data_IF_684438580565
#
_entry.id   IF_684438580565
#
_cell.length_a   1.000
_cell.length_b   1.000
_cell.length_c   1.000
_cell.angle_alpha   90.00
_cell.angle_beta   90.00
_cell.angle_gamma   90.00
#
_symmetry.space_group_name_H-M   'P 1'
#
loop_
_entity.id
_entity.type
_entity.pdbx_description
1 polymer ?
#
# COMPACT_ATOMS: atom_id res chain seq x y z
N UNK A 1 -15.99 -14.26 -9.84
CA UNK A 1 -14.65 -13.74 -10.73
C UNK A 1 -13.30 -14.14 -10.00
N UNK A 2 -12.26 -14.84 -10.82
CA UNK A 2 -11.06 -14.84 -9.80
C UNK A 2 -10.54 -13.72 -9.59
N UNK A 3 -9.56 -13.53 -8.55
CA UNK A 3 -8.84 -12.74 -7.74
C UNK A 3 -7.36 -12.83 -7.89
N UNK A 4 -6.74 -13.80 -8.70
CA UNK A 4 -5.57 -13.81 -9.76
C UNK A 4 -6.05 -13.02 -10.98
N UNK A 5 -5.00 -12.69 -11.51
CA UNK A 5 -5.26 -12.33 -12.49
C UNK A 5 -4.60 -13.27 -13.63
N UNK A 6 -3.86 -14.37 -13.18
CA UNK A 6 -3.25 -15.62 -13.86
C UNK A 6 -4.63 -16.20 -14.17
N UNK A 7 -5.18 -16.76 -13.12
CA UNK A 7 -6.63 -17.48 -13.36
C UNK A 7 -7.66 -16.98 -14.08
N UNK A 8 -7.51 -15.35 -14.10
CA UNK A 8 -9.06 -14.63 -15.03
C UNK A 8 -7.81 -14.54 -16.02
N UNK A 9 -6.84 -14.68 -16.82
CA UNK A 9 -6.29 -14.66 -18.07
C UNK A 9 -6.70 -15.90 -18.67
N UNK A 10 -6.97 -17.04 -17.87
CA UNK A 10 -6.58 -18.23 -18.42
C UNK A 10 -8.28 -18.35 -18.36
N UNK A 11 -9.13 -18.02 -17.47
CA UNK A 11 -10.63 -18.29 -17.35
C UNK A 11 -11.30 -17.38 -18.95
N UNK A 12 -10.13 -16.49 -19.35
CA UNK A 12 -11.11 -15.49 -20.22
C UNK A 12 -10.79 -16.18 -21.85
N UNK A 13 -9.32 -16.97 -21.75
CA UNK A 13 -9.03 -18.09 -23.20
C UNK A 13 -10.09 -19.17 -22.85
N UNK A 14 -9.82 -19.91 -21.78
CA UNK A 14 -11.33 -20.79 -21.57
C UNK A 14 -12.07 -20.98 -22.15
N UNK A 15 -12.99 -19.52 -21.94
CA UNK A 15 -14.41 -19.17 -22.36
C UNK A 15 -14.28 -18.95 -23.40
N UNK A 16 -13.16 -17.86 -24.43
CA UNK A 16 -13.06 -17.61 -26.31
C UNK A 16 -12.92 -18.83 -26.68
N UNK A 17 -12.35 -20.49 -26.00
CA UNK A 17 -12.09 -21.58 -26.82
C UNK A 17 -13.63 -22.36 -26.55
N UNK A 18 -14.15 -22.29 -25.37
CA UNK A 18 -15.71 -22.98 -25.64
C UNK A 18 -16.69 -22.50 -26.59
N UNK A 19 -16.87 -21.23 -26.25
CA UNK A 19 -17.63 -20.55 -27.54
C UNK A 19 -17.15 -19.93 -29.10
N UNK A 20 -15.93 -21.15 -29.04
CA UNK A 20 -15.97 -21.22 -30.48
C UNK A 20 -15.00 -19.62 -31.22
N UNK A 21 -14.60 -18.99 -30.25
CA UNK A 21 -13.70 -17.39 -30.74
C UNK A 21 -12.53 -17.37 -31.17
N UNK A 22 -11.68 -18.65 -30.59
CA UNK A 22 -10.49 -18.92 -30.32
C UNK A 22 -10.27 -19.43 -31.69
N UNK A 23 -10.54 -19.95 -32.66
CA UNK A 23 -10.45 -20.25 -34.21
C UNK A 23 -9.87 -19.48 -34.84
N UNK A 24 -10.79 -18.65 -34.72
CA UNK A 24 -9.93 -17.21 -35.67
C UNK A 24 -7.96 -16.69 -35.25
N UNK A 25 -7.96 -17.02 -33.94
CA UNK A 25 -6.52 -16.70 -33.56
C UNK A 25 -5.63 -18.14 -33.24
N UNK A 26 -6.27 -18.93 -32.34
CA UNK A 26 -5.47 -20.27 -31.63
C UNK A 26 -6.29 -21.46 -32.41
N UNK A 27 -6.69 -22.12 -33.43
CA UNK A 27 -7.05 -23.10 -33.46
C UNK A 27 -6.00 -25.06 -33.39
N UNK A 28 -6.64 -25.40 -32.20
CA UNK A 28 -5.62 -26.36 -31.47
C UNK A 28 -4.41 -26.26 -31.11
N UNK A 29 -4.61 -25.98 -29.85
CA UNK A 29 -2.94 -24.91 -28.92
C UNK A 29 -2.20 -26.34 -29.23
N UNK A 30 -0.86 -25.75 -29.88
CA UNK A 30 0.34 -26.54 -30.34
C UNK A 30 1.57 -25.09 -30.12
N UNK A 31 2.66 -25.41 -29.50
CA UNK A 31 3.78 -24.52 -29.51
C UNK A 31 4.24 -23.65 -30.83
N UNK A 32 3.39 -24.49 -31.92
CA UNK A 32 3.86 -23.95 -33.30
C UNK A 32 3.09 -23.09 -33.65
N UNK A 33 1.81 -22.94 -33.49
CA UNK A 33 0.59 -22.57 -33.62
C UNK A 33 0.65 -20.88 -32.40
N UNK A 34 1.08 -21.52 -31.25
CA UNK A 34 0.86 -19.92 -30.59
C UNK A 34 2.04 -19.16 -31.13
N UNK A 35 3.09 -19.48 -31.62
CA UNK A 35 4.51 -18.88 -32.37
C UNK A 35 3.56 -18.36 -33.64
N UNK A 36 2.93 -18.86 -34.63
CA UNK A 36 2.08 -18.32 -35.72
C UNK A 36 1.37 -17.17 -35.18
N UNK A 37 0.86 -17.36 -34.25
CA UNK A 37 -0.52 -16.55 -33.61
C UNK A 37 0.10 -15.06 -33.32
N UNK A 38 1.24 -15.27 -32.08
CA UNK A 38 2.07 -14.21 -31.97
C UNK A 38 2.52 -13.28 -33.27
N UNK A 39 2.72 -13.99 -34.02
CA UNK A 39 3.52 -13.34 -35.23
C UNK A 39 2.11 -12.63 -36.34
N UNK A 40 1.06 -13.28 -36.43
CA UNK A 40 -0.44 -12.65 -36.92
C UNK A 40 -0.40 -11.23 -36.16
N UNK A 41 -0.69 -11.64 -34.55
CA UNK A 41 -0.70 -10.42 -33.83
C UNK A 41 0.21 -9.44 -33.91
N UNK A 42 0.85 -9.54 -34.33
CA UNK A 42 1.93 -8.28 -34.03
C UNK A 42 2.03 -7.56 -35.36
N UNK A 43 1.78 -8.45 -36.44
CA UNK A 43 1.50 -7.66 -37.77
C UNK A 43 0.33 -7.22 -37.88
N UNK A 44 -0.93 -7.69 -36.97
CA UNK A 44 -1.87 -6.70 -37.16
C UNK A 44 -2.50 -5.95 -36.26
N UNK A 45 -2.01 -5.98 -35.07
CA UNK A 45 -2.78 -5.24 -33.86
C UNK A 45 -1.52 -5.31 -33.05
N UNK A 46 -0.63 -4.94 -33.45
CA UNK A 46 0.90 -4.67 -32.25
C UNK A 46 0.46 -3.21 -32.02
N UNK A 47 0.48 -2.54 -30.50
CA UNK A 47 0.68 -1.63 -29.77
C UNK A 47 2.10 -1.12 -29.21
N UNK A 48 2.32 0.03 -29.34
CA UNK A 48 3.57 0.09 -28.27
C UNK A 48 3.59 -0.26 -27.11
N UNK A 49 2.27 -0.01 -26.75
CA UNK A 49 2.01 -0.43 -24.96
C UNK A 49 2.44 -1.95 -24.87
N UNK A 50 2.28 -2.38 -25.40
CA UNK A 50 2.79 -4.51 -25.62
C UNK A 50 4.22 -4.19 -25.66
N UNK A 51 4.71 -3.51 -25.71
CA UNK A 51 6.39 -3.67 -25.89
C UNK A 51 7.20 -4.48 -25.16
N UNK A 52 6.67 -3.90 -23.98
CA UNK A 52 6.74 -4.68 -21.96
C UNK A 52 6.90 -5.74 -22.10
N UNK A 53 5.86 -6.24 -22.34
CA UNK A 53 4.93 -7.89 -22.76
C UNK A 53 5.80 -8.94 -23.05
N UNK A 54 6.48 -8.15 -25.00
CA UNK A 54 7.37 -8.61 -25.79
C UNK A 54 8.56 -8.84 -25.14
N UNK A 55 8.78 -7.76 -24.76
CA UNK A 55 10.45 -8.01 -23.96
C UNK A 55 10.45 -8.58 -23.15
N UNK A 56 9.64 -8.67 -21.91
CA UNK A 56 9.49 -9.53 -20.73
C UNK A 56 9.33 -11.09 -20.87
N UNK A 57 8.57 -11.36 -21.68
CA UNK A 57 8.51 -12.95 -22.63
C UNK A 57 10.08 -13.16 -23.23
N UNK A 58 10.35 -12.89 -24.01
CA UNK A 58 11.70 -13.16 -24.66
C UNK A 58 13.10 -12.96 -24.12
N UNK A 59 12.59 -12.46 -22.61
CA UNK A 59 14.18 -11.72 -21.78
C UNK A 59 14.74 -10.72 -22.63
N UNK A 60 14.66 -9.73 -23.36
CA UNK A 60 15.71 -8.92 -23.61
C UNK A 60 15.22 -7.01 -23.59
N UNK A 61 16.20 -6.29 -23.77
CA UNK A 61 15.81 -4.94 -23.45
C UNK A 61 14.87 -4.49 -24.62
N UNK A 62 13.95 -3.68 -24.20
CA UNK A 62 12.99 -2.70 -24.88
C UNK A 62 13.06 -1.97 -25.79
N UNK A 63 14.45 -1.06 -25.42
CA UNK A 63 15.21 -0.06 -26.25
C UNK A 63 15.42 0.07 -27.85
N UNK A 64 16.03 -1.23 -28.10
CA UNK A 64 16.41 -1.29 -29.29
C UNK A 64 16.07 -2.51 -29.94
N UNK A 65 15.36 -2.95 -29.95
CA UNK A 65 14.92 -4.51 -29.82
C UNK A 65 13.91 -4.73 -31.42
N UNK A 66 14.03 -5.06 -32.30
CA UNK A 66 13.27 -5.42 -33.36
C UNK A 66 12.48 -6.75 -33.08
N UNK A 67 11.44 -6.35 -32.62
CA UNK A 67 10.64 -8.09 -31.70
C UNK A 67 10.40 -8.80 -32.87
N UNK A 68 10.07 -7.65 -34.37
CA UNK A 68 9.38 -8.46 -35.43
C UNK A 68 10.46 -10.04 -35.90
N UNK A 69 11.88 -9.38 -35.65
CA UNK A 69 12.88 -10.66 -35.91
C UNK A 69 13.14 -11.81 -34.62
N UNK A 70 12.97 -11.16 -33.51
CA UNK A 70 12.71 -11.52 -32.44
C UNK A 70 12.11 -12.83 -32.49
N UNK A 71 10.46 -12.73 -33.22
CA UNK A 71 9.21 -13.32 -33.09
C UNK A 71 9.51 -14.29 -34.37
N UNK A 72 10.40 -13.69 -35.49
CA UNK A 72 11.14 -14.80 -36.56
C UNK A 72 12.28 -15.60 -36.30
N UNK A 73 12.79 -15.25 -35.03
CA UNK A 73 14.17 -16.04 -34.91
C UNK A 73 13.81 -17.39 -33.66
N UNK A 74 12.18 -16.66 -32.59
CA UNK A 74 12.04 -17.60 -31.81
C UNK A 74 11.54 -19.28 -32.28
N UNK A 75 11.96 -19.45 -31.30
CA UNK A 75 11.61 -21.59 -31.47
C UNK A 75 10.17 -21.56 -30.96
N UNK A 76 9.72 -23.10 -31.48
CA UNK A 76 8.51 -23.32 -30.79
C UNK A 76 8.39 -24.00 -29.37
N UNK A 77 10.00 -24.36 -28.93
CA UNK A 77 9.94 -24.66 -27.84
C UNK A 77 9.95 -23.34 -26.57
N UNK A 78 9.76 -21.85 -27.16
CA UNK A 78 10.02 -20.52 -26.08
C UNK A 78 8.49 -20.78 -25.39
N UNK A 79 7.48 -21.04 -26.62
CA UNK A 79 5.80 -21.11 -26.26
C UNK A 79 5.41 -22.27 -25.33
N UNK A 80 6.14 -23.47 -24.83
CA UNK A 80 6.07 -24.45 -24.22
C UNK A 80 5.41 -24.42 -22.89
N UNK A 81 5.99 -23.74 -22.28
CA UNK A 81 5.28 -23.14 -20.64
C UNK A 81 3.71 -22.43 -20.99
N UNK A 82 3.68 -21.67 -22.01
CA UNK A 82 2.59 -21.25 -21.96
C UNK A 82 1.48 -22.49 -22.47
N UNK A 83 2.20 -23.34 -23.53
CA UNK A 83 1.25 -24.30 -23.74
C UNK A 83 0.79 -25.43 -22.82
N UNK A 84 1.55 -25.80 -21.59
CA UNK A 84 1.51 -26.42 -20.65
C UNK A 84 0.49 -25.73 -19.64
N UNK A 85 0.31 -24.60 -19.60
CA UNK A 85 -0.52 -24.02 -18.85
C UNK A 85 -1.87 -24.10 -19.07
N UNK A 86 -1.99 -23.24 -20.67
CA UNK A 86 -3.41 -23.47 -21.06
C UNK A 86 -3.95 -24.78 -21.27
N UNK A 87 -3.25 -25.26 -21.12
CA UNK A 87 -3.49 -27.49 -21.42
C UNK A 87 -4.11 -27.47 -19.71
N UNK A 88 -3.68 -26.64 -19.15
CA UNK A 88 -4.29 -27.24 -17.07
C UNK A 88 -3.30 -28.14 -16.83
N UNK A 89 -2.10 -28.09 -17.51
CA UNK A 89 -0.57 -29.28 -16.78
C UNK A 89 -0.07 -28.74 -15.97
N UNK A 90 -0.19 -27.56 -15.45
CA UNK A 90 0.00 -27.22 -14.51
C UNK A 90 -0.22 -26.00 -13.75
N UNK A 91 -0.68 -25.87 -12.78
CA UNK A 91 -1.21 -25.00 -11.55
C UNK A 91 -1.17 -24.10 -11.53
N UNK A 92 -0.05 -23.83 -12.08
CA UNK A 92 0.76 -22.25 -11.86
C UNK A 92 1.97 -21.80 -13.00
N UNK A 93 1.91 -20.79 -13.77
CA UNK A 93 3.05 -20.04 -14.23
C UNK A 93 3.64 -19.00 -14.30
N UNK A 94 4.50 -18.38 -15.02
CA UNK A 94 5.06 -17.52 -14.82
C UNK A 94 4.74 -15.96 -15.69
N UNK A 95 4.34 -15.12 -14.79
CA UNK A 95 3.39 -13.88 -15.06
C UNK A 95 3.79 -13.55 -16.61
N UNK A 96 5.35 -13.46 -17.35
CA UNK A 96 5.27 -13.20 -18.58
C UNK A 96 4.30 -14.10 -19.47
N UNK A 97 4.05 -15.82 -19.38
CA UNK A 97 2.88 -16.76 -20.04
C UNK A 97 1.57 -15.80 -19.87
N UNK A 98 1.26 -15.39 -18.35
CA UNK A 98 0.04 -14.83 -18.63
C UNK A 98 -0.52 -14.04 -19.08
N UNK A 99 1.03 -12.51 -19.28
CA UNK A 99 0.63 -11.52 -20.49
C UNK A 99 0.84 -11.64 -21.62
N UNK A 100 1.33 -12.70 -21.81
CA UNK A 100 1.97 -12.72 -23.52
C UNK A 100 0.33 -13.79 -23.72
N UNK A 101 -0.56 -14.56 -22.89
CA UNK A 101 -1.51 -14.93 -23.06
C UNK A 101 -2.75 -13.76 -23.53
N UNK A 102 -2.55 -12.90 -22.54
CA UNK A 102 -3.32 -11.74 -22.19
C UNK A 102 -3.65 -11.12 -23.33
N UNK A 103 -2.32 -10.39 -24.39
CA UNK A 103 -1.91 -9.88 -25.65
C UNK A 103 -2.74 -10.99 -26.50
N UNK A 104 -2.42 -11.75 -26.90
CA UNK A 104 -2.75 -12.62 -27.68
C UNK A 104 -4.47 -12.87 -28.05
N UNK A 105 -5.23 -12.61 -26.81
CA UNK A 105 -6.85 -12.93 -26.77
C UNK A 105 -7.30 -11.62 -27.11
N UNK A 106 -6.29 -10.51 -26.97
CA UNK A 106 -6.85 -8.79 -26.87
C UNK A 106 -7.64 -9.04 -25.37
N UNK A 107 -7.05 -9.22 -24.57
CA UNK A 107 -7.67 -8.90 -22.99
C UNK A 107 -6.91 -7.03 -22.87
N UNK A 108 -7.84 -6.42 -22.03
CA UNK A 108 -7.50 -4.99 -21.12
C UNK A 108 -8.00 -5.35 -19.73
N UNK A 109 -7.66 -4.92 -18.63
CA UNK A 109 -6.02 -4.35 -18.96
C UNK A 109 -4.81 -5.57 -19.01
N UNK A 110 -4.08 -5.14 -19.79
CA UNK A 110 -2.70 -5.69 -20.20
C UNK A 110 -1.36 -4.71 -19.68
N UNK A 111 -0.31 -5.23 -19.34
CA UNK A 111 -0.09 -6.32 -18.50
C UNK A 111 -0.52 -6.49 -17.04
N UNK A 112 0.02 -7.18 -16.28
CA UNK A 112 -0.76 -7.71 -15.20
C UNK A 112 -0.90 -6.69 -14.47
N UNK A 113 0.64 -5.96 -14.16
CA UNK A 113 0.25 -4.24 -13.66
C UNK A 113 -0.72 -3.32 -13.77
N UNK A 114 -0.73 -3.11 -15.05
CA UNK A 114 -2.17 -2.73 -15.42
C UNK A 114 -3.62 -3.19 -14.63
N UNK A 115 -3.85 -4.37 -14.41
CA UNK A 115 -4.93 -4.73 -14.37
C UNK A 115 -4.80 -4.09 -12.72
N UNK A 116 -4.09 -4.21 -11.67
CA UNK A 116 -4.13 -3.81 -10.41
C UNK A 116 -4.05 -2.25 -10.03
N UNK A 117 -3.66 -1.90 -11.26
CA UNK A 117 -3.46 -0.15 -11.01
C UNK A 117 -4.99 0.22 -11.58
N UNK A 118 -5.69 -0.48 -12.00
CA UNK A 118 -7.32 -0.54 -12.83
C UNK A 118 -8.25 -0.38 -11.61
N UNK A 119 -8.84 1.12 -11.31
CA UNK A 119 -9.65 1.24 -9.81
C UNK A 119 -11.07 0.69 -10.08
N UNK A 120 -11.04 0.35 -11.42
CA UNK A 120 -12.72 -0.18 -11.92
C UNK A 120 -12.25 -1.65 -11.96
N UNK A 121 -11.27 -2.33 -12.12
CA UNK A 121 -11.19 -3.76 -12.83
C UNK A 121 -12.32 -3.98 -13.83
N UNK A 122 -12.31 -3.03 -14.87
CA UNK A 122 -13.02 -3.59 -15.75
C UNK A 122 -12.19 -4.41 -17.05
N UNK A 123 -12.47 -5.36 -17.07
CA UNK A 123 -12.44 -6.09 -18.20
C UNK A 123 -12.73 -6.01 -19.72
N UNK A 124 -11.86 -5.88 -20.46
CA UNK A 124 -12.44 -5.89 -22.13
C UNK A 124 -11.58 -6.71 -23.02
N UNK A 125 -12.26 -7.46 -23.96
CA UNK A 125 -11.69 -8.22 -24.83
C UNK A 125 -11.80 -7.72 -26.36
N UNK A 126 -10.80 -7.17 -26.85
CA UNK A 126 -11.17 -5.74 -28.32
C UNK A 126 -12.05 -4.52 -28.29
N UNK A 127 -12.02 -3.95 -26.80
CA UNK A 127 -12.60 -2.77 -26.70
C UNK A 127 -14.43 -3.44 -26.22
N UNK A 128 -14.89 -4.56 -25.98
CA UNK A 128 -16.04 -4.49 -25.62
C UNK A 128 -15.77 -4.92 -24.27
N UNK A 129 -16.67 -5.23 -23.16
CA UNK A 129 -16.40 -5.64 -21.76
C UNK A 129 -17.02 -7.12 -21.79
N UNK A 130 -16.52 -7.72 -20.95
CA UNK A 130 -16.37 -9.43 -21.20
C UNK A 130 -17.92 -9.85 -20.62
N UNK A 131 -18.78 -8.93 -20.15
CA UNK A 131 -19.76 -9.51 -19.97
C UNK A 131 -20.79 -9.79 -21.35
N UNK A 132 -20.24 -8.92 -22.22
CA UNK A 132 -21.13 -8.57 -23.69
C UNK A 132 -20.74 -9.61 -24.58
N UNK A 133 -19.79 -10.12 -24.29
CA UNK A 133 -18.81 -11.13 -25.07
C UNK A 133 -19.97 -12.49 -25.30
N UNK A 134 -20.52 -13.20 -23.65
CA UNK A 134 -21.42 -13.76 -23.27
C UNK A 134 -22.65 -14.19 -23.17
N UNK A 135 -23.37 -13.04 -24.17
CA UNK A 135 -24.88 -13.00 -23.95
C UNK A 135 -25.23 -14.09 -24.96
N UNK A 136 -26.06 -15.03 -25.21
CA UNK A 136 -26.85 -15.74 -25.94
C UNK A 136 -27.07 -14.54 -27.51
N UNK A 137 -27.26 -14.99 -28.54
CA UNK A 137 -27.51 -14.07 -29.34
C UNK A 137 -28.98 -13.79 -29.53
N UNK A 138 -29.38 -12.91 -29.10
CA UNK A 138 -30.38 -11.68 -29.78
C UNK A 138 -31.14 -10.58 -29.10
N UNK A 139 -30.71 -9.70 -30.25
CA UNK A 139 -31.57 -8.08 -29.99
C UNK A 139 -30.88 -6.81 -29.43
N UNK A 140 -30.25 -6.18 -29.69
CA UNK A 140 -29.90 -4.72 -28.94
C UNK A 140 -31.09 -3.29 -29.11
N UNK A 141 -31.67 -3.14 -27.94
CA UNK A 141 -32.51 -2.01 -27.65
C UNK A 141 -32.45 -1.39 -26.14
N UNK A 142 -32.03 -0.38 -26.07
CA UNK A 142 -31.99 0.10 -24.34
C UNK A 142 -33.36 0.65 -24.12
N UNK A 143 -33.60 0.24 -22.82
CA UNK A 143 -34.24 1.48 -22.02
C UNK A 143 -34.77 0.31 -20.39
N UNK A 144 -34.04 1.45 -19.34
CA UNK A 144 -34.76 0.97 -18.46
C UNK A 144 -36.54 0.79 -18.04
N UNK A 145 -36.63 -0.39 -17.84
CA UNK A 145 -37.61 0.22 -16.49
C UNK A 145 -38.34 -2.27 -15.82
N UNK A 146 -38.28 -2.12 -14.85
CA UNK A 146 -38.73 -3.20 -13.61
C UNK A 146 -39.65 -3.77 -14.62
N UNK A 147 -40.01 -5.01 -14.58
CA UNK A 147 -40.93 -5.70 -13.72
C UNK A 147 -40.54 -7.36 -14.26
N UNK A 148 -40.86 -7.55 -12.88
CA UNK A 148 -41.59 -9.26 -12.20
C UNK A 148 -41.01 -10.77 -12.85
N UNK A 149 -40.45 -11.57 -11.93
CA UNK A 149 -40.36 -12.76 -12.57
C UNK A 149 -39.61 -13.58 -11.22
N UNK A 150 -40.81 -13.88 -10.13
CA UNK A 150 -40.90 -14.45 -8.97
C UNK A 150 -40.75 -15.65 -9.52
N UNK A 151 -39.53 -16.42 -8.65
CA UNK A 151 -39.02 -18.05 -8.86
C UNK A 151 -38.66 -18.18 -6.89
N UNK A 152 -39.35 -19.18 -6.25
CA UNK A 152 -39.39 -19.25 -4.75
C UNK A 152 -38.09 -20.54 -5.19
N UNK A 153 -36.87 -19.52 -4.34
CA UNK A 153 -36.08 -20.77 -4.09
C UNK A 153 -35.93 -21.06 -1.84
N UNK A 154 -35.73 -22.35 -1.60
CA UNK A 154 -35.50 -22.71 -0.58
C UNK A 154 -34.65 -21.90 0.65
N UNK A 155 -35.27 -22.41 1.75
CA UNK A 155 -34.80 -21.13 2.77
C UNK A 155 -33.26 -21.76 3.22
N UNK A 156 -32.06 -20.86 3.05
CA UNK A 156 -30.90 -20.99 2.96
C UNK A 156 -29.93 -20.03 4.01
N UNK A 157 -30.13 -19.89 5.36
CA UNK A 157 -28.95 -18.80 5.87
C UNK A 157 -28.00 -18.91 5.13
N UNK A 158 -28.35 -17.19 4.93
CA UNK A 158 -26.87 -16.09 4.08
C UNK A 158 -25.90 -15.80 5.31
N UNK A 159 -24.92 -16.05 4.88
CA UNK A 159 -23.75 -15.64 5.75
C UNK A 159 -22.97 -14.30 5.14
N UNK A 160 -22.93 -12.87 5.40
CA UNK A 160 -22.92 -11.65 4.50
C UNK A 160 -21.40 -12.00 5.37
N UNK A 161 -20.35 -10.78 4.72
CA UNK A 161 -19.62 -10.69 5.42
C UNK A 161 -19.21 -9.15 6.02
N UNK A 162 -19.17 -8.83 7.25
CA UNK A 162 -19.89 -7.72 7.75
C UNK A 162 -18.80 -6.74 7.09
N UNK A 163 -17.93 -6.34 6.54
CA UNK A 163 -17.24 -4.94 5.48
C UNK A 163 -16.72 -5.50 4.22
N UNK A 164 -16.95 -4.94 3.40
CA UNK A 164 -16.13 -5.09 1.94
C UNK A 164 -14.69 -5.13 1.85
N UNK A 165 -13.90 -5.90 1.58
CA UNK A 165 -12.90 -6.32 1.33
C UNK A 165 -11.85 -4.70 0.92
N UNK A 166 -12.41 -4.09 0.08
CA UNK A 166 -11.77 -2.72 -0.82
C UNK A 166 -11.51 -1.80 1.03
N UNK A 167 -12.82 -2.15 1.64
CA UNK A 167 -12.83 -0.89 3.10
C UNK A 167 -11.33 -1.42 4.10
N UNK A 168 -11.21 -2.75 3.91
CA UNK A 168 -10.40 -3.80 5.03
C UNK A 168 -8.79 -2.96 4.84
N UNK A 169 -8.82 -3.18 3.23
CA UNK A 169 -7.35 -3.22 2.70
C UNK A 169 -6.95 -1.65 2.69
N UNK A 170 -8.00 -0.99 2.65
CA UNK A 170 -7.40 0.98 2.58
C UNK A 170 -7.25 0.97 4.44
N UNK A 171 -8.11 0.28 5.14
CA UNK A 171 -7.56 0.60 6.58
C UNK A 171 -6.61 0.12 6.88
N UNK A 172 -6.01 -0.86 6.67
CA UNK A 172 -4.70 -1.47 6.57
C UNK A 172 -3.81 -0.74 6.09
N UNK A 173 -4.09 0.11 4.83
CA UNK A 173 -3.15 1.04 4.50
C UNK A 173 -2.86 1.81 5.38
N UNK A 174 -3.80 2.44 5.44
CA UNK A 174 -3.65 3.54 6.63
C UNK A 174 -3.08 3.77 7.61
N UNK A 175 -3.48 2.56 8.19
CA UNK A 175 -2.76 2.04 9.78
C UNK A 175 -0.98 1.82 9.84
N UNK A 176 -0.70 1.11 8.58
CA UNK A 176 0.61 0.75 8.04
C UNK A 176 1.19 2.32 8.12
N UNK A 177 0.41 3.64 7.37
CA UNK A 177 1.05 4.70 7.26
C UNK A 177 1.22 5.69 8.30
N UNK A 178 -0.11 5.61 9.09
CA UNK A 178 -0.15 6.36 10.63
C UNK A 178 1.15 5.60 11.28
N UNK A 179 1.61 4.41 11.45
CA UNK A 179 2.38 3.84 12.35
C UNK A 179 3.88 4.17 11.98
N UNK A 180 3.69 4.36 10.78
CA UNK A 180 5.21 4.79 10.52
C UNK A 180 5.52 5.66 10.46
N UNK A 181 4.08 7.28 10.29
CA UNK A 181 4.02 8.64 10.64
C UNK A 181 4.67 8.67 12.23
N UNK A 182 3.56 8.18 12.86
CA UNK A 182 3.82 8.18 14.62
C UNK A 182 5.24 7.78 14.82
N UNK A 183 5.47 6.75 14.26
CA UNK A 183 6.97 6.38 14.69
C UNK A 183 8.29 7.77 14.36
N UNK A 184 8.06 8.00 13.29
CA UNK A 184 9.14 8.84 13.01
C UNK A 184 8.94 9.98 13.70
N UNK A 185 7.65 10.33 13.89
CA UNK A 185 7.38 12.22 14.86
C UNK A 185 8.18 11.63 16.16
N UNK A 186 7.65 10.19 16.59
CA UNK A 186 8.09 9.92 18.16
C UNK A 186 9.80 10.35 17.99
N UNK A 187 10.66 9.53 17.32
CA UNK A 187 11.81 9.04 17.14
C UNK A 187 12.53 10.68 16.89
N UNK A 188 11.59 11.90 16.68
CA UNK A 188 11.91 13.21 16.47
C UNK A 188 11.32 13.99 17.70
N UNK A 189 10.42 13.43 18.60
CA UNK A 189 10.08 14.14 19.11
C UNK A 189 10.90 14.06 21.10
N UNK A 190 11.01 13.37 20.77
CA UNK A 190 12.24 12.96 22.08
C UNK A 190 13.70 13.90 22.20
N UNK A 191 13.70 15.34 21.68
CA UNK A 191 14.61 15.72 20.98
C UNK A 191 14.32 17.22 21.65
N UNK A 192 13.45 17.54 22.44
CA UNK A 192 13.51 19.04 22.62
C UNK A 192 13.95 19.70 23.97
N UNK A 193 14.75 20.51 23.48
CA UNK A 193 15.65 20.84 24.75
C UNK A 193 14.91 21.97 25.46
N UNK A 194 14.94 21.95 26.70
CA UNK A 194 14.28 22.89 27.33
C UNK A 194 14.97 24.53 27.64
N UNK A 195 13.74 24.87 27.47
CA UNK A 195 14.58 26.45 27.16
C UNK A 195 14.73 27.14 28.78
N UNK A 196 15.78 27.40 29.32
CA UNK A 196 16.47 27.87 30.60
C UNK A 196 14.86 29.54 31.14
N UNK A 197 14.93 29.10 32.12
CA UNK A 197 14.21 30.31 32.61
C UNK A 197 15.18 31.25 33.49
N UNK A 198 14.72 32.28 33.67
CA UNK A 198 15.44 33.25 34.15
C UNK A 198 16.18 33.36 35.17
N UNK A 199 15.41 32.35 36.45
CA UNK A 199 16.63 31.99 37.56
C UNK A 199 16.96 30.58 37.65
N UNK A 200 17.30 29.88 36.34
CA UNK A 200 17.42 28.43 36.33
C UNK A 200 19.44 29.26 35.83
N UNK A 201 20.31 29.13 36.76
CA UNK A 201 21.71 29.21 36.85
C UNK A 201 22.73 27.82 36.25
N UNK A 202 22.36 27.08 36.44
CA UNK A 202 23.23 25.69 36.31
C UNK A 202 22.58 24.92 35.40
N UNK A 203 23.31 23.76 35.07
CA UNK A 203 22.91 22.87 34.11
C UNK A 203 23.13 21.69 33.97
N UNK A 204 22.54 20.12 34.10
CA UNK A 204 23.28 18.59 34.85
C UNK A 204 22.85 18.01 33.40
N UNK A 205 23.51 17.01 32.94
CA UNK A 205 23.49 15.89 32.19
C UNK A 205 22.54 14.61 32.63
N UNK A 206 21.37 14.79 31.83
CA UNK A 206 20.48 14.43 31.92
C UNK A 206 20.80 12.26 31.26
N UNK A 207 21.61 12.22 30.61
CA UNK A 207 21.86 11.42 29.90
C UNK A 207 21.91 11.79 28.73
N UNK A 208 21.32 12.44 27.94
CA UNK A 208 20.97 12.19 26.53
C UNK A 208 21.31 14.08 26.33
N UNK A 209 21.14 15.03 26.76
CA UNK A 209 21.42 16.58 26.71
C UNK A 209 21.40 16.72 28.52
N UNK A 210 22.30 18.69 27.85
CA UNK A 210 21.80 19.42 29.26
C UNK A 210 20.86 19.64 29.81
N UNK A 211 20.02 19.62 31.10
CA UNK A 211 18.91 20.50 31.27
C UNK A 211 19.04 21.37 32.57
N UNK A 212 18.07 22.58 32.24
CA UNK A 212 18.73 23.85 33.35
C UNK A 212 18.33 23.49 34.93
N UNK A 213 19.12 24.23 35.72
CA UNK A 213 18.80 23.77 37.01
C UNK A 213 19.08 24.84 37.61
N UNK A 214 18.27 24.86 38.87
CA UNK A 214 18.19 26.41 39.82
C UNK A 214 19.38 26.77 40.74
N UNK A 215 19.50 25.21 40.94
CA UNK A 215 20.63 25.35 42.29
C UNK A 215 21.87 23.66 42.16
N UNK A 216 23.19 23.76 42.50
CA UNK A 216 24.07 23.68 42.21
C UNK A 216 24.29 22.21 43.43
N UNK A 217 23.11 22.46 44.15
CA UNK A 217 23.23 21.24 45.31
C UNK A 217 22.25 20.37 45.46
N UNK A 218 21.68 20.41 43.93
CA UNK A 218 21.02 18.80 43.87
C UNK A 218 21.62 17.74 43.51
N UNK A 219 21.30 16.59 44.31
CA UNK A 219 21.71 15.06 44.64
C UNK A 219 21.25 14.49 42.98
N UNK A 220 21.96 14.70 41.87
CA UNK A 220 21.66 14.33 40.64
C UNK A 220 22.46 12.83 39.78
N UNK A 221 23.27 12.69 41.25
CA UNK A 221 24.47 11.62 40.90
C UNK A 221 25.27 11.85 39.33
N UNK A 222 25.22 13.30 38.99
CA UNK A 222 25.43 13.48 37.93
C UNK A 222 26.65 15.11 37.93
N UNK A 223 27.72 16.04 37.36
CA UNK A 223 28.17 16.69 37.84
C UNK A 223 27.45 17.88 36.99
N UNK A 224 27.22 19.06 37.96
CA UNK A 224 26.42 20.02 37.44
C UNK A 224 27.30 20.88 37.84
N UNK A 225 27.07 21.76 36.43
CA UNK A 225 27.94 22.89 35.98
C UNK A 225 27.52 24.50 35.27
N UNK A 226 28.04 25.54 35.49
CA UNK A 226 27.27 26.92 35.10
C UNK A 226 26.45 26.51 34.04
N UNK A 227 25.39 27.44 33.88
CA UNK A 227 24.88 27.15 32.60
C UNK A 227 25.59 27.77 31.46
N UNK A 228 25.16 27.42 30.24
CA UNK A 228 25.76 27.67 28.94
C UNK A 228 25.64 27.52 27.80
N UNK A 229 24.54 28.38 27.77
CA UNK A 229 23.34 28.29 26.21
C UNK A 229 23.82 27.64 25.27
N UNK A 230 25.09 27.76 24.68
CA UNK A 230 25.19 27.20 23.39
C UNK A 230 25.74 25.70 24.02
N UNK A 231 26.62 25.37 25.13
CA UNK A 231 26.26 23.72 25.43
C UNK A 231 24.86 23.36 25.47
N UNK A 232 24.25 24.02 25.86
CA UNK A 232 22.54 23.76 26.44
C UNK A 232 22.35 22.90 24.94
N UNK A 233 22.66 23.96 24.02
CA UNK A 233 21.64 23.77 22.73
C UNK A 233 22.40 22.53 21.89
N UNK A 234 23.91 22.57 21.48
CA UNK A 234 24.67 22.22 20.65
C UNK A 234 24.95 20.59 21.26
N UNK A 235 25.40 20.34 22.78
CA UNK A 235 25.95 19.43 23.65
C UNK A 235 24.58 18.45 23.38
N UNK A 236 24.66 17.22 22.88
CA UNK A 236 23.98 16.10 23.03
C UNK A 236 24.42 14.87 22.26
N UNK A 237 24.09 13.60 23.32
CA UNK A 237 24.06 12.47 22.74
C UNK A 237 23.74 11.87 21.42
N UNK A 238 24.37 11.50 20.49
CA UNK A 238 23.78 10.53 19.10
C UNK A 238 22.95 9.43 19.77
N UNK A 239 22.14 8.92 20.00
CA UNK A 239 21.72 8.00 20.27
C UNK A 239 21.39 6.75 19.28
N UNK A 240 22.02 7.42 17.85
CA UNK A 240 21.77 6.29 16.90
C UNK A 240 22.91 6.16 15.84
N UNK A 241 23.83 5.97 16.52
CA UNK A 241 25.32 5.80 15.85
C UNK A 241 25.20 5.10 14.38
N UNK A 242 24.57 4.33 14.40
CA UNK A 242 24.54 3.56 12.44
C UNK A 242 24.18 4.84 12.11
N UNK A 243 23.15 5.81 12.06
CA UNK A 243 22.76 6.83 10.66
C UNK A 243 23.80 7.54 10.37
N UNK A 244 25.01 7.61 11.28
CA UNK A 244 26.01 8.71 11.08
C UNK A 244 27.30 8.26 9.54
N UNK A 245 27.21 9.14 8.69
CA UNK A 245 27.63 9.14 7.27
C UNK A 245 28.69 9.80 7.22
N UNK A 246 29.87 9.42 6.02
CA UNK A 246 31.02 10.84 5.96
C UNK A 246 30.50 12.04 5.74
N UNK A 247 29.60 12.86 5.73
CA UNK A 247 28.87 13.96 6.44
C UNK A 247 28.87 14.32 7.60
N UNK A 248 29.50 13.20 8.20
CA UNK A 248 29.64 13.54 10.37
C UNK A 248 30.80 13.66 10.64
N UNK A 249 31.66 13.16 9.41
CA UNK A 249 32.81 13.87 9.85
C UNK A 249 33.44 15.12 9.95
N UNK A 250 34.36 15.53 11.38
CA UNK A 250 34.77 16.71 11.68
C UNK A 250 33.57 17.79 12.14
N UNK A 251 31.92 17.28 12.34
CA UNK A 251 30.54 17.46 12.67
C UNK A 251 30.41 16.79 13.96
N UNK A 252 31.02 15.98 13.95
CA UNK A 252 30.30 14.67 15.35
C UNK A 252 31.80 14.80 16.10
N UNK A 253 31.61 14.05 17.21
CA UNK A 253 32.45 14.21 18.21
C UNK A 253 31.99 12.90 18.75
N UNK A 254 33.53 12.09 19.38
CA UNK A 254 32.78 10.45 20.39
C UNK A 254 33.91 10.53 21.20
N UNK A 255 33.66 9.89 22.16
CA UNK A 255 34.10 9.51 23.17
C UNK A 255 34.13 7.40 23.91
N UNK A 256 35.45 6.86 23.18
CA UNK A 256 35.05 5.60 23.45
C UNK A 256 36.59 4.63 22.86
N UNK A 257 36.53 3.49 23.97
CA UNK A 257 37.75 2.60 23.40
C UNK A 257 37.37 1.14 23.17
N UNK A 258 38.07 0.68 22.55
CA UNK A 258 37.80 -0.80 21.90
C UNK A 258 35.75 -0.67 20.95
N UNK A 259 34.62 -1.27 21.46
CA UNK A 259 33.41 -1.71 20.62
C UNK A 259 32.31 -0.51 21.13
N UNK A 260 32.81 0.22 22.33
CA UNK A 260 32.09 0.90 23.08
C UNK A 260 31.87 2.50 23.09
N UNK A 261 32.23 3.24 21.87
CA UNK A 261 31.88 4.28 21.45
C UNK A 261 30.50 4.92 21.78
N UNK A 262 30.25 6.28 22.27
CA UNK A 262 29.64 7.15 22.35
C UNK A 262 29.75 8.34 21.46
N UNK A 263 28.83 9.00 21.30
CA UNK A 263 28.80 9.90 19.70
C UNK A 263 28.11 11.07 20.38
N UNK A 264 28.89 12.24 19.90
CA UNK A 264 28.35 13.76 20.14
C UNK A 264 28.25 14.46 18.92
N UNK A 265 27.15 15.60 18.81
CA UNK A 265 27.44 16.89 18.22
C UNK A 265 27.34 17.81 18.08
N UNK A 266 28.42 18.24 19.55
CA UNK A 266 29.37 19.48 19.78
C UNK A 266 30.67 18.81 20.65
N UNK A 267 31.85 19.89 20.16
CA UNK A 267 33.11 19.58 20.90
C UNK A 267 33.02 19.87 22.23
N UNK A 268 33.90 19.26 23.04
CA UNK A 268 33.90 19.84 24.88
C UNK A 268 34.25 18.49 25.24
N UNK A 269 34.04 18.88 26.63
CA UNK A 269 33.76 17.82 27.77
C UNK A 269 32.97 16.81 27.48
N UNK A 270 33.83 15.86 27.83
CA UNK A 270 32.54 14.56 28.13
C UNK A 270 31.48 14.75 29.52
N UNK A 271 30.21 14.76 29.07
CA UNK A 271 29.17 14.55 29.80
C UNK A 271 29.56 13.87 31.47
N UNK A 272 29.50 13.13 31.28
CA UNK A 272 29.74 12.04 32.64
C UNK A 272 30.48 12.67 33.14
N UNK A 273 31.75 12.89 32.94
CA UNK A 273 33.18 12.91 33.22
C UNK A 273 33.81 13.80 33.06
N UNK A 274 34.14 15.09 33.74
CA UNK A 274 34.98 16.60 33.06
C UNK A 274 35.91 17.02 32.96
N UNK A 275 36.98 15.56 33.68
CA UNK A 275 38.23 15.05 33.24
C UNK A 275 38.65 14.82 31.84
N UNK A 276 37.78 13.99 30.73
CA UNK A 276 37.85 13.70 29.62
C UNK A 276 37.30 14.64 28.50
N UNK A 277 37.82 14.67 27.17
CA UNK A 277 37.88 15.63 26.18
C UNK A 277 36.66 15.04 25.22
N UNK A 278 36.39 15.08 24.65
CA UNK A 278 35.49 14.36 23.53
C UNK A 278 36.64 14.65 21.94
N UNK A 279 36.90 13.45 21.44
CA UNK A 279 37.79 13.60 19.81
C UNK A 279 36.76 13.33 18.68
N UNK A 280 37.53 14.30 18.23
CA UNK A 280 36.85 15.01 17.05
C UNK A 280 36.83 13.12 15.92
N UNK A 281 35.04 13.10 15.53
CA UNK A 281 35.16 11.88 14.70
C UNK A 281 35.99 11.62 12.96
N UNK A 282 36.81 10.37 13.06
CA UNK A 282 37.87 10.78 11.54
C UNK A 282 37.06 9.42 11.36
N UNK A 283 37.64 9.08 9.39
CA UNK A 283 37.17 8.54 8.70
C UNK A 283 37.28 6.88 9.51
N UNK A 284 38.13 7.12 10.06
CA UNK A 284 38.68 5.15 10.94
C UNK A 284 37.55 4.50 11.31
N UNK A 285 37.30 5.43 12.51
CA UNK A 285 36.54 5.32 13.67
C UNK A 285 34.79 4.87 12.90
N UNK A 286 34.55 6.04 11.89
CA UNK A 286 33.39 5.49 11.32
C UNK A 286 33.60 4.54 10.29
N UNK A 287 34.09 3.90 10.05
CA UNK A 287 34.31 2.66 9.03
C UNK A 287 34.09 1.79 9.65
N UNK A 288 34.95 1.87 11.14
CA UNK A 288 35.38 0.22 11.84
C UNK A 288 33.93 -0.21 12.79
N UNK A 289 33.56 1.08 13.14
CA UNK A 289 32.56 1.02 14.22
C UNK A 289 30.93 1.37 14.12
N UNK A 290 30.66 2.20 12.65
CA UNK A 290 29.53 2.73 12.56
C UNK A 290 28.80 1.74 11.16
N UNK A 291 27.98 1.25 11.30
CA UNK A 291 27.77 0.21 10.02
C UNK A 291 25.90 0.50 9.87
N UNK A 292 25.90 1.65 9.08
CA UNK A 292 24.46 2.09 8.38
C UNK A 292 23.88 0.76 7.93
N UNK A 293 24.28 -0.09 7.91
CA UNK A 293 23.58 -1.21 6.99
C UNK A 293 22.63 -2.29 8.09
N UNK A 294 22.89 -2.22 9.28
CA UNK A 294 22.77 -2.35 10.70
C UNK A 294 21.20 -1.52 10.92
N UNK A 295 20.97 -0.09 10.75
CA UNK A 295 20.32 0.70 10.86
C UNK A 295 19.25 0.11 9.48
N UNK A 296 19.55 0.32 8.80
CA UNK A 296 18.47 -0.11 7.40
C UNK A 296 17.95 -1.12 7.18
N UNK A 297 18.69 -2.55 8.04
CA UNK A 297 18.62 -3.97 8.11
C UNK A 297 17.30 -3.93 9.77
N UNK A 298 17.39 -3.02 10.40
CA UNK A 298 16.56 -2.84 11.66
C UNK A 298 15.42 -2.55 11.28
N UNK A 299 15.60 -1.14 10.60
CA UNK A 299 14.09 -0.21 9.73
C UNK A 299 13.56 -1.72 9.29
N UNK A 300 13.86 -2.33 7.88
CA UNK A 300 13.18 -3.57 7.85
C UNK A 300 12.65 -4.16 7.91
N UNK A 301 13.74 -4.70 9.00
CA UNK A 301 12.49 -5.83 9.81
C UNK A 301 11.64 -5.61 10.22
N UNK A 302 11.54 -4.17 11.17
CA UNK A 302 10.25 -3.34 11.57
C UNK A 302 9.08 -3.54 10.47
N UNK A 303 9.32 -3.22 9.44
CA UNK A 303 8.38 -2.59 8.40
C UNK A 303 7.85 -4.39 8.06
N UNK A 304 8.82 -5.17 8.01
CA UNK A 304 8.03 -6.56 7.13
C UNK A 304 7.02 -7.13 8.61
N UNK A 305 7.47 -6.42 9.86
CA UNK A 305 6.80 -7.61 10.98
C UNK A 305 5.29 -6.54 11.25
N UNK A 306 5.47 -5.87 10.98
CA UNK A 306 3.98 -4.37 11.03
C UNK A 306 3.54 -4.68 9.63
N UNK A 307 3.64 -5.13 8.17
CA UNK A 307 3.17 -5.32 7.20
C UNK A 307 3.13 -6.53 7.92
N UNK A 308 3.05 -7.74 8.15
CA UNK A 308 2.55 -9.05 8.30
C UNK A 308 1.76 -8.61 9.40
N UNK A 309 1.56 -8.29 10.33
CA UNK A 309 0.60 -8.05 11.77
C UNK A 309 -0.46 -7.95 10.64
N UNK A 310 -0.40 -6.36 10.23
CA UNK A 310 -1.82 -6.04 9.33
C UNK A 310 -2.36 -6.75 8.53
N UNK A 311 -1.27 -7.40 7.69
CA UNK A 311 -1.95 -8.72 6.80
C UNK A 311 -2.97 -9.75 7.33
N UNK A 312 -2.41 -10.34 8.66
CA UNK A 312 -2.75 -11.21 9.52
C UNK A 312 -4.52 -10.50 10.07
N UNK A 313 -4.43 -9.37 10.71
CA UNK A 313 -5.53 -8.57 10.98
C UNK A 313 -6.77 -8.49 10.39
N UNK A 314 -6.04 -8.12 9.05
CA UNK A 314 -6.95 -7.82 7.85
C UNK A 314 -7.27 -9.13 7.49
N UNK A 315 -6.70 -10.32 7.67
CA UNK A 315 -6.78 -11.85 7.35
C UNK A 315 -8.02 -12.18 8.13
N UNK A 316 -7.79 -12.19 9.73
CA UNK A 316 -8.73 -12.32 10.42
C UNK A 316 -9.99 -11.65 10.45
N UNK A 317 -10.24 -10.02 10.38
CA UNK A 317 -11.73 -9.29 10.46
C UNK A 317 -12.38 -9.91 8.96
N UNK A 318 -11.63 -10.30 8.03
CA UNK A 318 -12.02 -10.34 7.09
C UNK A 318 -12.75 -12.17 7.19
N UNK A 319 -12.71 -13.17 7.92
CA UNK A 319 -13.22 -14.40 8.02
C UNK A 319 -14.31 -14.21 9.29
N UNK A 320 -14.47 -12.69 9.83
CA UNK A 320 -15.63 -12.57 10.85
C UNK A 320 -17.20 -12.65 9.78
N UNK A 321 -17.59 -13.59 10.38
CA UNK A 321 -19.47 -13.84 9.93
C UNK A 321 -20.08 -13.41 10.68
N UNK A 322 -21.36 -12.77 10.51
CA UNK A 322 -22.43 -12.16 11.15
C UNK A 322 -23.86 -12.92 10.94
N UNK A 323 -24.11 -13.67 11.87
CA UNK A 323 -25.52 -14.32 11.68
C UNK A 323 -26.42 -13.23 11.68
N UNK A 324 -27.29 -13.10 10.35
CA UNK A 324 -28.51 -12.16 10.89
C UNK A 324 -29.93 -12.98 10.67
N UNK A 325 -30.35 -13.22 11.66
CA UNK A 325 -32.26 -14.08 11.97
C UNK A 325 -32.93 -12.61 11.16
N UNK A 326 -33.55 -13.33 9.76
CA UNK A 326 -34.83 -12.33 9.22
C UNK A 326 -35.73 -12.45 10.03
N UNK A 327 -36.09 -11.81 10.69
CA UNK A 327 -37.28 -11.62 11.70
C UNK A 327 -38.47 -10.99 10.48
N UNK A 328 -38.84 -11.68 10.18
CA UNK A 328 -40.22 -11.34 8.91
C UNK A 328 -41.37 -10.04 9.88
N UNK A 329 -41.46 -9.04 9.48
CA UNK A 329 -42.41 -8.18 10.17
C UNK A 329 -43.30 -7.55 8.44
N UNK A 330 -44.62 -7.98 8.22
CA UNK A 330 -44.85 -7.58 7.00
C UNK A 330 -46.40 -6.37 7.83
N UNK A 331 -46.48 -5.37 8.20
CA UNK A 331 -47.60 -4.70 8.45
C UNK A 331 -47.79 -3.23 7.24
N UNK A 332 -48.45 -3.41 6.71
CA UNK A 332 -49.18 -2.61 4.99
C UNK A 332 -49.37 -1.50 6.15
N UNK A 333 -48.89 -0.75 4.91
CA UNK A 333 -49.23 1.10 4.84
C UNK A 333 -50.03 1.23 3.94
N UNK A 334 -52.01 1.46 4.66
CA UNK A 334 -52.64 1.77 3.83
C UNK A 334 -53.10 3.63 3.58
N UNK A 335 -52.99 3.83 2.64
CA UNK A 335 -53.21 5.68 2.31
C UNK A 335 -54.84 5.29 2.57
N UNK A 336 -55.08 6.41 2.73
CA UNK A 336 -56.23 7.29 3.13
C UNK A 336 -56.51 8.94 3.24
N UNK A 337 -56.08 9.35 2.25
CA UNK A 337 -56.56 10.96 1.63
C UNK A 337 -58.34 11.01 2.49
N UNK A 338 -58.75 12.01 3.12
CA UNK A 338 -59.81 12.90 3.62
C UNK A 338 -59.50 14.04 3.95
N UNK A 339 -60.23 15.24 3.31
CA UNK A 339 -59.75 16.38 3.57
C UNK A 339 -61.09 17.18 4.01
N UNK A 340 -61.11 18.20 4.79
CA UNK A 340 -62.14 19.12 5.20
C UNK A 340 -62.07 19.35 6.66
N UNK A 341 -62.54 20.46 7.79
CA UNK A 341 -62.64 21.53 7.37
C UNK A 341 -62.62 22.62 8.74
N UNK A 342 -62.07 23.86 8.88
CA UNK A 342 -62.03 25.19 9.28
C UNK A 342 -62.75 24.72 10.84
N UNK A 343 -62.01 25.73 11.64
CA UNK A 343 -62.47 26.56 12.76
C UNK A 343 -61.28 27.43 13.51
N UNK A 344 -61.29 28.85 13.18
CA UNK A 344 -60.53 29.61 14.35
C UNK A 344 -61.80 30.33 13.90
N UNK A 345 -61.75 31.67 15.02
CA UNK A 345 -60.94 32.01 16.20
C UNK A 345 -61.60 32.26 17.36
N UNK A 346 -61.64 33.54 18.59
CA UNK A 346 -60.19 34.36 18.46
C UNK A 346 -59.55 35.27 19.29
N UNK A 347 -58.63 35.90 18.72
CA UNK A 347 -58.22 37.25 19.78
C UNK A 347 -57.56 37.20 21.17
N UNK A 348 -56.82 38.11 21.64
CA UNK A 348 -56.40 39.26 22.22
C UNK A 348 -55.06 39.61 21.93
N UNK A 349 -55.38 41.34 21.56
CA UNK A 349 -53.90 41.68 21.54
C UNK A 349 -53.18 43.17 22.99
N UNK A 350 -52.08 43.62 23.05
CA UNK A 350 -51.60 44.84 23.47
C UNK A 350 -51.13 43.49 24.54
N UNK A 351 -49.35 43.95 24.90
CA UNK A 351 -48.72 45.46 25.17
C UNK A 351 -47.52 45.20 24.76
N UNK A 352 -46.67 46.42 24.70
CA UNK A 352 -45.07 46.75 24.80
C UNK A 352 -44.69 47.02 25.97
N UNK A 353 -43.89 47.34 26.56
CA UNK A 353 -42.33 48.33 27.45
C UNK A 353 -42.47 46.97 28.61
N UNK A 354 -41.15 46.72 29.21
CA UNK A 354 -39.93 47.70 29.28
C UNK A 354 -38.86 47.53 29.34
N UNK A 355 -37.48 48.18 28.85
CA UNK A 355 -36.43 47.81 29.89
C UNK A 355 -35.81 46.32 31.11
N UNK A 356 -34.67 46.38 30.73
CA UNK A 356 -33.04 46.79 31.19
C UNK A 356 -32.07 45.46 31.66
N UNK A 357 -31.21 46.46 31.66
CA UNK A 357 -29.65 45.57 31.73
C UNK A 357 -29.07 44.07 31.56
#
# INVERSE_FOLDING_TARGET
>A
MPEDYQDLVLAAYEKMRDNGKLDAILSKETTTKLRRACLKVYQSRFDPKDKDILAMFFGVDKMDCDFQKILNKSEPGDYRALWNHVRGETDTTDERNSNLLAWLIDLEPRPRSSYYLSPDKTITIGGRPIDDFFLPPTKVASTTSSLGGKTIMPQGTSFIPLFSSLRISIFCAILLFVGAFSFGIWESSSRTVKTPKDNEKFMYWNGDHYEPIKDDKQNIGTPIIPLNIQTLIQQRKISLPDTLTSYSIGKVWYKGYGNNHEYFTAAGVYPPDTARILKKLSSGILRDHISYYRYLFTRLVWFICTAFFISLCGFAVSKLEKKVDVKGDSRKQVVTDTSFEINAPPIMEQNKDSLSV
#
